data_IF_419336972096
#
_entry.id   IF_419336972096
#
_cell.length_a   1.000
_cell.length_b   1.000
_cell.length_c   1.000
_cell.angle_alpha   90.00
_cell.angle_beta   90.00
_cell.angle_gamma   90.00
#
_symmetry.space_group_name_H-M   'P 1'
#
loop_
_entity.id
_entity.type
_entity.pdbx_description
1 polymer ?
#
# COMPACT_ATOMS: atom_id res chain seq x y z
N UNK A 1 -19.10 -12.38 8.26
CA UNK A 1 -18.69 -12.75 10.12
C UNK A 1 -17.48 -12.98 9.29
N UNK A 2 -16.23 -12.70 9.97
CA UNK A 2 -14.82 -13.32 9.79
C UNK A 2 -14.85 -14.75 10.61
N UNK A 3 -14.06 -15.57 9.59
CA UNK A 3 -13.43 -16.59 10.14
C UNK A 3 -12.19 -16.41 10.68
N UNK A 4 -11.57 -17.07 12.06
CA UNK A 4 -10.21 -17.05 12.14
C UNK A 4 -10.30 -19.02 12.43
N UNK A 5 -9.18 -18.96 12.45
CA UNK A 5 -8.37 -20.31 12.27
C UNK A 5 -8.78 -21.10 13.87
N UNK A 6 -8.66 -22.29 14.30
CA UNK A 6 -8.98 -22.79 15.32
C UNK A 6 -8.07 -22.70 16.19
N UNK A 7 -6.64 -22.63 15.99
CA UNK A 7 -5.66 -22.49 16.73
C UNK A 7 -5.20 -21.01 17.01
N UNK A 8 -5.84 -19.69 15.99
CA UNK A 8 -5.40 -17.91 16.31
C UNK A 8 -6.62 -18.60 17.14
N UNK A 9 -7.88 -18.64 17.95
CA UNK A 9 -9.04 -18.59 18.61
C UNK A 9 -8.10 -19.42 20.18
N UNK A 10 -7.30 -20.44 20.12
CA UNK A 10 -6.65 -20.69 21.16
C UNK A 10 -5.70 -20.22 21.86
N UNK A 11 -4.97 -19.11 20.94
CA UNK A 11 -3.78 -18.13 21.22
C UNK A 11 -4.36 -17.10 21.65
N UNK A 12 -4.99 -16.53 21.18
CA UNK A 12 -5.88 -14.98 21.51
C UNK A 12 -6.33 -15.55 22.88
N UNK A 13 -6.94 -16.55 23.24
CA UNK A 13 -8.04 -16.47 24.62
C UNK A 13 -6.98 -16.84 25.96
N UNK A 14 -5.45 -17.56 25.63
CA UNK A 14 -4.88 -17.85 26.32
C UNK A 14 -3.33 -17.36 26.39
N UNK A 15 -2.64 -16.94 25.48
CA UNK A 15 -1.37 -16.48 25.31
C UNK A 15 -1.09 -15.21 25.35
N UNK A 16 -2.65 -14.34 24.78
CA UNK A 16 -2.15 -12.94 24.85
C UNK A 16 -2.55 -12.17 26.27
N UNK A 17 -2.89 -12.49 27.67
CA UNK A 17 -3.02 -12.66 28.45
C UNK A 17 -2.25 -11.28 29.44
N UNK A 18 -0.89 -11.30 28.84
CA UNK A 18 -0.18 -10.26 29.86
C UNK A 18 0.32 -9.18 28.63
N UNK A 19 -0.46 -9.08 27.69
CA UNK A 19 -0.24 -7.61 27.00
C UNK A 19 -1.46 -6.92 27.06
N UNK A 20 -0.81 -5.83 26.91
CA UNK A 20 -2.00 -4.61 27.16
C UNK A 20 -2.04 -3.15 26.00
N UNK A 21 -0.98 -3.84 25.21
CA UNK A 21 -1.33 -3.28 23.85
C UNK A 21 -1.17 -4.65 22.69
N UNK A 22 -2.43 -4.19 21.62
CA UNK A 22 -2.09 -5.26 20.60
C UNK A 22 -2.52 -3.98 19.39
N UNK A 23 -1.54 -4.83 18.21
CA UNK A 23 -2.07 -3.72 17.16
C UNK A 23 -3.41 -4.68 16.06
N UNK A 24 -3.62 -3.32 15.31
CA UNK A 24 -4.42 -4.33 14.09
C UNK A 24 -4.08 -3.45 12.61
N UNK A 25 -3.35 -4.15 12.01
CA UNK A 25 -2.82 -3.74 10.27
C UNK A 25 -4.49 -3.86 9.19
N UNK A 26 -4.54 -2.66 8.84
CA UNK A 26 -5.58 -2.52 8.17
C UNK A 26 -5.20 -2.61 6.56
N UNK A 27 -5.64 -4.51 5.87
CA UNK A 27 -4.94 -4.76 4.84
C UNK A 27 -6.05 -5.11 3.55
N UNK A 28 -7.75 -4.71 3.83
CA UNK A 28 -8.31 -5.46 3.31
C UNK A 28 -8.62 -4.35 1.89
N UNK A 29 -7.43 -3.34 1.62
CA UNK A 29 -8.06 -2.12 0.53
C UNK A 29 -7.76 -2.82 -1.21
N UNK A 30 -8.33 -2.84 -1.91
CA UNK A 30 -8.46 -3.39 -3.22
C UNK A 30 -7.46 -2.59 -3.88
N UNK A 31 -6.75 -1.14 -3.64
CA UNK A 31 -6.07 -0.51 -4.29
C UNK A 31 -6.60 0.18 -5.91
N UNK A 32 -7.88 0.36 -6.01
CA UNK A 32 -7.98 0.29 -7.43
C UNK A 32 -7.63 1.24 -8.10
N UNK A 33 -7.06 2.73 -7.68
CA UNK A 33 -6.58 3.53 -8.20
C UNK A 33 -4.68 3.31 -8.57
N UNK A 34 -4.47 1.88 -8.27
CA UNK A 34 -3.04 1.43 -8.74
C UNK A 34 -3.39 0.00 -10.07
N UNK A 35 -4.66 0.32 -10.28
CA UNK A 35 -4.78 -0.67 -11.55
C UNK A 35 -3.97 0.17 -12.54
N UNK A 36 -3.23 -0.92 -13.53
CA UNK A 36 -3.30 -2.31 -13.23
C UNK A 36 -2.20 -2.61 -12.55
N UNK A 37 -1.36 -2.64 -11.66
CA UNK A 37 -0.50 -3.12 -10.41
C UNK A 37 -1.16 -3.89 -10.01
N UNK A 38 -2.07 -3.48 -9.37
CA UNK A 38 -3.06 -3.96 -8.06
C UNK A 38 -3.90 -4.89 -8.74
N UNK A 39 -3.78 -5.35 -9.59
CA UNK A 39 -5.02 -6.70 -10.75
C UNK A 39 -3.94 -7.85 -10.47
N UNK A 40 -3.07 -7.67 -10.22
CA UNK A 40 -2.27 -9.13 -9.83
C UNK A 40 -1.20 -9.32 -8.48
N UNK A 41 -1.57 -8.32 -7.78
CA UNK A 41 -0.82 -8.29 -6.53
C UNK A 41 -1.38 -7.18 -5.90
N UNK A 42 -1.77 -7.57 -3.89
CA UNK A 42 -2.75 -6.65 -2.96
C UNK A 42 -1.23 -5.27 -3.06
N UNK A 43 -2.24 -4.26 -2.57
CA UNK A 43 -1.25 -2.85 -2.22
C UNK A 43 -0.32 -3.39 -1.05
N UNK A 44 -0.97 -3.65 -0.10
CA UNK A 44 0.47 -4.15 1.40
C UNK A 44 1.77 -5.11 0.37
N UNK A 45 1.37 -6.15 -0.66
CA UNK A 45 2.16 -6.44 -1.21
C UNK A 45 3.20 -5.92 -2.08
N UNK A 46 3.21 -4.97 -2.91
CA UNK A 46 3.46 -3.75 -3.44
C UNK A 46 4.91 -3.79 -3.39
N UNK A 47 6.04 -3.80 -3.88
CA UNK A 47 7.67 -3.95 -4.13
C UNK A 47 7.60 -2.55 -4.11
N UNK A 48 9.08 -2.26 -2.66
CA UNK A 48 9.25 -0.95 -2.58
C UNK A 48 10.98 -0.97 -2.41
N UNK A 49 11.75 -1.42 -3.82
CA UNK A 49 13.00 -2.04 -3.63
C UNK A 49 13.06 -3.44 -3.59
N UNK A 50 13.55 -3.84 -2.22
CA UNK A 50 13.81 -5.29 -1.51
C UNK A 50 12.58 -5.55 -1.13
N UNK A 51 11.79 -4.99 -0.53
CA UNK A 51 10.59 -5.07 0.58
C UNK A 51 9.47 -4.64 0.21
N UNK A 52 8.53 -4.90 0.89
CA UNK A 52 7.15 -4.74 0.98
C UNK A 52 6.57 -3.82 1.70
N UNK A 53 5.19 -2.93 0.88
CA UNK A 53 4.75 -1.87 1.64
C UNK A 53 4.20 -1.96 2.83
N UNK A 54 3.61 -2.88 2.92
CA UNK A 54 3.63 -3.44 4.79
C UNK A 54 4.06 -3.91 5.47
N UNK A 55 5.67 -4.09 5.24
CA UNK A 55 6.80 -4.58 5.98
C UNK A 55 7.17 -3.06 6.81
N UNK A 56 6.86 -2.24 6.41
CA UNK A 56 6.98 -0.67 6.96
C UNK A 56 6.21 -0.57 8.68
N UNK A 57 5.10 -1.37 8.61
CA UNK A 57 3.60 -1.24 9.78
C UNK A 57 4.51 -2.55 10.44
N UNK A 58 4.95 -3.57 9.99
CA UNK A 58 5.61 -4.63 11.00
C UNK A 58 7.35 -4.26 11.84
N UNK A 59 7.88 -3.31 11.06
CA UNK A 59 9.01 -2.51 11.47
C UNK A 59 8.71 -2.16 12.57
N UNK A 60 8.12 -0.73 12.83
CA UNK A 60 7.30 -0.07 13.35
C UNK A 60 6.55 -0.86 14.90
N UNK A 61 5.60 -1.71 14.63
CA UNK A 61 5.20 -2.91 15.57
C UNK A 61 6.47 -3.29 16.27
N UNK A 62 7.23 -3.89 15.40
CA UNK A 62 9.00 -4.49 16.01
C UNK A 62 9.59 -3.52 17.23
N UNK A 63 10.02 -2.06 16.77
CA UNK A 63 10.62 -1.00 17.10
C UNK A 63 9.97 -1.26 18.81
N UNK A 64 8.63 -0.56 18.73
CA UNK A 64 7.77 -0.58 19.85
C UNK A 64 7.62 -1.66 20.69
N UNK A 65 8.17 -2.91 20.43
CA UNK A 65 8.28 -3.99 21.03
C UNK A 65 6.58 -4.76 20.82
N UNK A 66 5.80 -4.67 20.01
CA UNK A 66 4.67 -4.84 20.45
C UNK A 66 4.64 -6.22 19.12
N UNK A 67 4.51 -7.75 19.81
CA UNK A 67 4.52 -8.87 19.09
C UNK A 67 3.43 -9.53 18.99
N UNK A 68 2.27 -8.89 19.00
CA UNK A 68 0.98 -9.34 17.70
C UNK A 68 0.32 -8.53 17.29
N UNK A 69 -0.02 -8.60 16.06
CA UNK A 69 -0.81 -8.02 15.19
C UNK A 69 -2.19 -8.85 14.50
N UNK A 70 -3.61 -8.20 14.17
CA UNK A 70 -4.56 -8.81 13.63
C UNK A 70 -4.04 -8.13 12.42
N UNK A 71 -3.94 -8.80 11.24
CA UNK A 71 -4.14 -7.79 9.69
C UNK A 71 -5.18 -8.11 9.66
N UNK A 72 -6.40 -7.29 9.12
CA UNK A 72 -8.18 -7.19 8.12
C UNK A 72 -7.44 -7.27 7.04
N UNK A 73 -7.87 -8.39 6.16
CA UNK A 73 -7.69 -8.73 4.68
C UNK A 73 -8.67 -9.08 4.30
N UNK A 74 -9.11 -8.92 2.79
CA UNK A 74 -10.21 -9.43 1.87
C UNK A 74 -9.75 -9.44 0.52
N UNK A 75 -9.26 -8.47 -0.15
CA UNK A 75 -8.78 -8.30 -2.01
C UNK A 75 -7.77 -9.49 -1.76
N UNK A 76 -6.63 -10.53 -2.49
CA UNK A 76 -6.37 -11.33 -2.55
C UNK A 76 -5.70 -11.55 -1.23
N UNK A 77 -6.52 -12.14 -0.15
CA UNK A 77 -5.85 -11.79 1.52
C UNK A 77 -4.87 -13.30 1.43
N UNK A 78 -5.30 -14.60 0.44
CA UNK A 78 -4.36 -15.76 0.25
C UNK A 78 -3.25 -15.15 0.12
N UNK A 79 -2.28 -14.33 -0.64
CA UNK A 79 -1.48 -13.89 -1.25
C UNK A 79 -0.72 -12.81 -0.02
N UNK A 80 -1.63 -12.72 0.71
CA UNK A 80 -1.06 -11.79 1.69
C UNK A 80 -0.78 -12.89 3.16
N UNK A 81 -1.48 -13.45 3.15
CA UNK A 81 -0.85 -14.68 4.27
C UNK A 81 -0.38 -15.79 4.20
N UNK A 82 0.12 -15.90 1.96
CA UNK A 82 1.22 -16.66 2.23
C UNK A 82 2.73 -16.21 2.08
N UNK A 83 2.87 -14.82 1.97
CA UNK A 83 3.85 -14.19 1.95
C UNK A 83 4.22 -14.08 3.61
N UNK A 84 3.47 -13.55 4.33
CA UNK A 84 3.67 -13.17 5.89
C UNK A 84 3.76 -14.21 6.62
N UNK A 85 2.79 -14.79 6.43
CA UNK A 85 2.58 -16.33 7.23
C UNK A 85 2.28 -16.14 8.64
N UNK A 86 2.21 -16.62 9.50
CA UNK A 86 2.00 -16.27 11.36
C UNK A 86 2.93 -15.69 11.84
N UNK A 87 4.23 -15.58 11.35
CA UNK A 87 5.18 -15.34 11.64
C UNK A 87 6.23 -14.29 10.87
N UNK A 88 6.11 -12.77 11.37
CA UNK A 88 6.93 -12.18 10.09
C UNK A 88 7.92 -11.04 11.09
N UNK A 89 9.62 -11.16 10.89
CA UNK A 89 10.26 -10.28 11.53
C UNK A 89 9.96 -9.50 12.82
N UNK A 90 9.58 -11.05 13.87
CA UNK A 90 9.41 -10.59 15.26
C UNK A 90 7.78 -10.28 15.54
N UNK A 91 6.47 -10.39 14.85
CA UNK A 91 5.79 -9.94 14.86
C UNK A 91 4.55 -11.43 14.29
N UNK A 92 4.05 -11.60 15.67
CA UNK A 92 3.43 -12.66 15.28
C UNK A 92 1.86 -12.41 15.00
N UNK A 93 1.50 -12.73 13.39
CA UNK A 93 -0.02 -12.24 12.62
C UNK A 93 -0.59 -13.07 13.01
N UNK A 94 -1.90 -12.54 12.81
CA UNK A 94 -3.60 -13.33 12.83
C UNK A 94 -4.18 -12.57 11.79
N UNK A 95 -5.19 -13.34 11.17
CA UNK A 95 -5.58 -13.16 9.96
C UNK A 95 -7.52 -13.05 10.39
N UNK A 96 -7.91 -11.71 9.57
CA UNK A 96 -9.14 -11.75 9.94
C UNK A 96 -9.95 -11.10 8.22
N UNK A 97 -9.97 -11.80 8.19
CA UNK A 97 -10.61 -12.13 6.60
C UNK A 97 -12.39 -11.71 6.57
N UNK A 98 -11.93 -10.92 5.79
CA UNK A 98 -13.66 -10.31 5.20
C UNK A 98 -14.71 -10.50 4.11
N UNK A 99 -15.89 -11.33 4.90
CA UNK A 99 -16.60 -11.67 3.30
C UNK A 99 -16.99 -10.34 3.00
N UNK A 100 -16.71 -9.37 3.36
CA UNK A 100 -18.09 -8.06 2.87
C UNK A 100 -17.35 -6.74 3.35
N UNK A 101 -17.09 -5.94 2.55
CA UNK A 101 -16.44 -4.14 3.28
C UNK A 101 -17.10 -4.16 4.18
N UNK A 102 -16.22 -4.13 5.85
CA UNK A 102 -16.72 -3.39 7.18
C UNK A 102 -16.67 -1.74 7.44
N UNK A 103 -15.49 -1.27 6.20
CA UNK A 103 -14.69 -0.19 6.03
C UNK A 103 -14.04 -0.03 7.04
N UNK A 104 -13.31 1.22 7.50
CA UNK A 104 -12.00 1.42 7.92
C UNK A 104 -12.09 1.10 9.49
N UNK A 105 -12.94 1.52 10.48
CA UNK A 105 -13.06 1.09 11.41
C UNK A 105 -13.95 0.13 11.97
N UNK A 106 -14.96 -0.62 10.94
CA UNK A 106 -15.51 -1.71 11.29
C UNK A 106 -14.81 -3.26 10.83
N UNK A 107 -14.10 -2.90 10.40
CA UNK A 107 -12.63 -3.75 9.74
C UNK A 107 -12.66 -4.24 11.45
N UNK A 108 -11.21 -3.14 11.81
CA UNK A 108 -11.07 -2.85 13.20
C UNK A 108 -11.48 -3.54 14.54
N UNK A 109 -12.88 -2.71 14.48
CA UNK A 109 -14.21 -3.79 15.37
C UNK A 109 -14.39 -5.17 15.46
N UNK A 110 -14.05 -5.76 14.23
CA UNK A 110 -14.34 -7.08 14.05
C UNK A 110 -12.91 -8.06 14.70
N UNK A 111 -11.64 -7.30 14.12
CA UNK A 111 -10.17 -7.95 14.48
C UNK A 111 -10.64 -7.97 15.96
N UNK A 112 -10.69 -6.53 16.31
CA UNK A 112 -11.21 -6.03 18.18
C UNK A 112 -11.69 -7.02 19.23
N UNK A 113 -12.87 -7.73 18.02
CA UNK A 113 -14.27 -8.43 19.21
C UNK A 113 -13.15 -10.06 19.58
N UNK A 114 -12.27 -10.49 19.07
CA UNK A 114 -11.66 -11.62 19.28
C UNK A 114 -10.96 -11.55 20.06
N UNK A 115 -10.29 -10.34 20.61
CA UNK A 115 -9.56 -9.77 21.54
C UNK A 115 -9.77 -9.56 22.90
N UNK A 116 -9.76 -10.53 23.70
CA UNK A 116 -10.40 -10.39 25.43
C UNK A 116 -9.75 -9.95 25.76
N UNK A 117 -8.48 -9.38 26.16
CA UNK A 117 -7.78 -8.67 26.94
C UNK A 117 -6.66 -7.85 26.67
N UNK A 118 -7.04 -6.57 26.47
CA UNK A 118 -6.23 -4.81 26.04
C UNK A 118 -6.55 -3.90 26.43
N UNK A 119 -5.40 -2.97 26.71
CA UNK A 119 -6.02 -1.90 27.16
C UNK A 119 -6.30 -0.56 26.45
N UNK A 120 -5.64 -1.02 25.25
CA UNK A 120 -5.01 0.19 24.28
C UNK A 120 -5.25 -0.74 22.53
N UNK A 121 -5.15 0.21 21.65
CA UNK A 121 -5.19 -0.49 20.33
C UNK A 121 -4.17 0.53 19.32
N UNK A 122 -3.25 -0.40 19.21
CA UNK A 122 -2.39 0.07 17.79
C UNK A 122 -3.34 0.01 16.63
N UNK A 123 -3.61 0.98 15.41
CA UNK A 123 -4.28 0.59 14.11
C UNK A 123 -3.08 1.38 13.42
N UNK A 124 -2.88 0.87 12.28
CA UNK A 124 -2.09 0.94 11.10
C UNK A 124 -2.73 0.59 9.82
N UNK A 125 -2.65 1.84 9.07
CA UNK A 125 -2.75 1.52 7.69
C UNK A 125 -1.69 0.01 6.87
N UNK A 126 -2.13 -1.04 6.42
CA UNK A 126 -1.03 -1.98 5.62
C UNK A 126 -0.59 -1.59 4.44
N UNK A 127 -1.22 -0.19 3.69
CA UNK A 127 -1.01 0.35 1.98
C UNK A 127 -0.23 1.85 2.44
N UNK A 128 0.38 1.95 3.32
CA UNK A 128 1.19 3.29 3.49
C UNK A 128 3.07 2.82 4.02
N UNK A 129 3.62 3.55 3.28
CA UNK A 129 5.58 3.49 3.62
C UNK A 129 5.35 4.66 4.43
N UNK A 130 6.09 3.97 6.03
CA UNK A 130 6.12 4.40 6.97
C UNK A 130 6.94 4.20 7.73
N UNK A 131 7.86 4.96 8.77
CA UNK A 131 9.14 4.74 9.49
C UNK A 131 8.86 5.34 11.23
N UNK A 132 7.21 6.17 11.12
CA UNK A 132 6.81 6.97 12.73
C UNK A 132 7.41 6.06 13.82
N UNK A 133 7.48 6.55 15.34
CA UNK A 133 7.47 6.14 16.47
C UNK A 133 6.31 6.19 17.25
N UNK A 134 5.82 4.52 16.88
CA UNK A 134 4.81 4.08 17.87
C UNK A 134 5.48 4.02 19.42
N UNK A 135 6.39 4.20 19.69
CA UNK A 135 6.82 3.96 21.20
C UNK A 135 6.35 5.37 21.67
N UNK A 136 6.73 6.61 20.85
CA UNK A 136 6.78 7.91 21.39
C UNK A 136 5.34 8.49 21.10
N UNK A 137 4.24 8.19 20.27
CA UNK A 137 2.59 7.98 20.11
C UNK A 137 2.28 7.39 21.62
N UNK A 138 2.44 6.30 22.09
CA UNK A 138 1.72 5.59 22.54
C UNK A 138 1.67 5.72 24.51
N UNK A 139 3.38 6.55 24.40
CA UNK A 139 3.62 7.12 25.34
C UNK A 139 2.99 8.87 25.64
N UNK A 140 2.75 9.57 24.43
CA UNK A 140 1.88 10.57 24.47
C UNK A 140 0.57 10.20 25.00
N UNK A 141 -0.04 9.01 24.37
CA UNK A 141 -1.45 9.02 24.43
C UNK A 141 -1.84 8.52 25.55
N UNK A 142 -0.72 7.86 26.60
CA UNK A 142 -1.18 7.82 28.22
C UNK A 142 -1.49 8.63 29.02
N UNK A 143 -0.04 9.14 28.58
CA UNK A 143 -0.33 11.07 29.49
C UNK A 143 -1.10 11.40 29.18
N UNK A 144 -1.63 12.03 27.66
CA UNK A 144 -2.61 12.52 27.83
C UNK A 144 -3.84 11.86 28.02
N UNK A 145 -4.20 10.89 28.31
CA UNK A 145 -5.26 9.64 28.53
C UNK A 145 -6.43 10.45 27.37
N UNK A 146 -6.35 10.22 26.51
CA UNK A 146 -7.06 10.40 25.42
C UNK A 146 -7.41 9.33 24.76
N UNK A 147 -8.93 9.43 24.73
CA UNK A 147 -9.86 8.28 23.73
C UNK A 147 -9.10 7.88 22.36
N UNK A 148 -8.71 8.67 22.28
CA UNK A 148 -7.89 8.33 20.54
C UNK A 148 -6.95 9.41 20.32
N UNK A 149 -5.32 8.86 20.15
CA UNK A 149 -4.24 9.40 19.68
C UNK A 149 -3.97 9.00 17.82
N UNK A 150 -4.20 10.44 17.15
CA UNK A 150 -3.68 10.24 15.55
C UNK A 150 -2.41 10.58 15.41
N UNK A 151 -1.73 9.75 14.90
CA UNK A 151 -0.20 10.24 14.15
C UNK A 151 -0.90 10.97 13.17
N UNK A 152 -0.16 11.90 13.01
CA UNK A 152 -0.23 12.80 11.96
C UNK A 152 1.11 12.72 10.79
N UNK A 153 1.18 13.36 9.67
CA UNK A 153 1.67 13.30 8.68
C UNK A 153 1.66 14.99 7.82
N UNK A 154 2.24 15.94 7.16
CA UNK A 154 2.22 16.30 6.40
C UNK A 154 2.61 16.03 5.42
N UNK A 155 1.33 17.02 4.35
CA UNK A 155 1.43 16.93 2.84
C UNK A 155 1.15 17.86 2.13
N UNK A 156 1.91 18.37 1.11
CA UNK A 156 1.57 19.39 0.69
C UNK A 156 0.27 19.67 -1.12
N UNK A 157 -0.34 18.00 -1.10
CA UNK A 157 -1.48 17.69 -1.46
C UNK A 157 -2.94 17.37 -0.45
N UNK A 158 -3.08 17.98 0.79
CA UNK A 158 -3.92 17.86 1.76
C UNK A 158 -5.42 17.55 1.36
N UNK A 159 -5.91 17.49 0.46
CA UNK A 159 -7.06 17.45 -0.02
C UNK A 159 -7.39 16.10 -0.37
N UNK A 160 -6.41 14.60 -0.43
CA UNK A 160 -6.29 13.46 -1.00
C UNK A 160 -6.79 12.70 0.80
N UNK A 161 -6.99 13.69 1.78
CA UNK A 161 -6.71 13.05 2.93
C UNK A 161 -7.79 13.80 3.64
N UNK A 162 -7.52 13.16 5.08
CA UNK A 162 -8.36 13.66 6.60
C UNK A 162 -7.79 14.92 6.59
N UNK A 163 -7.71 16.11 6.74
CA UNK A 163 -7.16 17.33 7.22
C UNK A 163 -7.75 17.25 8.41
N UNK A 164 -6.68 18.10 9.68
CA UNK A 164 -6.44 18.01 11.12
C UNK A 164 -6.40 19.23 11.87
N UNK A 165 -7.46 19.84 12.47
CA UNK A 165 -7.08 21.15 13.23
C UNK A 165 -6.72 20.43 15.06
N UNK A 166 -5.13 20.66 15.13
CA UNK A 166 -4.85 20.72 16.74
C UNK A 166 -5.03 21.95 17.21
N UNK A 167 -5.18 22.13 18.44
CA UNK A 167 -5.78 23.11 19.77
C UNK A 167 -4.57 24.22 19.52
N UNK A 168 -4.59 25.13 19.32
CA UNK A 168 -3.64 26.20 19.93
C UNK A 168 -3.65 26.73 21.78
N UNK A 169 -4.51 26.45 21.96
CA UNK A 169 -4.94 26.36 23.28
C UNK A 169 -3.76 25.52 24.17
N UNK A 170 -2.68 25.70 24.49
CA UNK A 170 -1.88 26.17 26.24
C UNK A 170 -2.33 26.29 26.90
N UNK A 171 -4.10 25.91 27.24
CA UNK A 171 -4.07 26.07 29.27
C UNK A 171 -2.73 25.41 29.97
N UNK A 172 -2.68 26.22 30.78
CA UNK A 172 -1.56 26.42 31.75
C UNK A 172 -1.62 25.28 32.63
N UNK A 173 -2.53 24.77 32.81
CA UNK A 173 -3.07 23.93 34.35
C UNK A 173 -3.55 22.09 33.91
N UNK A 174 -3.33 21.95 32.97
CA UNK A 174 -3.11 20.84 32.54
C UNK A 174 -2.09 20.11 31.82
N UNK A 175 -2.07 18.83 32.01
CA UNK A 175 -1.46 17.62 31.30
C UNK A 175 -0.89 17.28 29.82
N UNK A 176 -1.82 18.18 29.35
CA UNK A 176 -2.43 18.39 28.04
C UNK A 176 -2.31 19.30 27.19
N UNK A 177 -1.52 20.26 27.44
CA UNK A 177 -1.16 21.57 26.19
C UNK A 177 -0.44 21.18 25.22
N UNK A 178 -0.50 21.87 23.85
CA UNK A 178 -0.16 21.50 22.89
C UNK A 178 1.61 21.50 22.98
N UNK A 179 2.36 20.52 22.58
CA UNK A 179 3.66 20.61 22.76
C UNK A 179 4.17 20.90 21.41
N UNK A 180 5.53 21.58 21.36
CA UNK A 180 6.01 21.80 20.19
C UNK A 180 7.37 21.25 20.23
N UNK A 181 7.50 20.13 19.50
CA UNK A 181 8.99 19.57 19.81
C UNK A 181 10.51 20.28 19.24
N UNK A 182 11.23 20.12 20.01
CA UNK A 182 12.76 20.82 19.21
C UNK A 182 12.91 20.71 17.27
N UNK A 183 12.09 19.69 16.95
CA UNK A 183 12.14 19.62 15.25
C UNK A 183 11.32 20.07 14.48
N UNK A 184 10.39 21.22 15.19
CA UNK A 184 9.31 21.74 15.07
C UNK A 184 8.18 20.89 14.93
N UNK A 185 7.69 19.68 15.06
CA UNK A 185 6.81 18.79 14.90
C UNK A 185 6.02 19.80 16.17
N UNK A 186 4.46 19.44 16.33
CA UNK A 186 3.64 19.39 17.00
C UNK A 186 2.89 18.43 17.49
N UNK A 187 2.23 18.32 18.71
CA UNK A 187 1.20 17.35 19.36
C UNK A 187 0.37 18.67 20.32
N UNK A 188 -0.93 17.96 20.27
CA UNK A 188 -2.05 18.74 21.23
C UNK A 188 -3.33 17.85 21.00
N UNK A 189 -4.52 18.84 21.63
CA UNK A 189 -5.80 18.07 21.53
C UNK A 189 -6.71 18.23 20.03
N UNK A 190 -6.80 17.64 19.14
CA UNK A 190 -7.54 17.52 18.00
C UNK A 190 -9.15 18.01 18.39
N UNK A 191 -9.65 19.39 17.69
CA UNK A 191 -10.65 20.31 17.71
C UNK A 191 -11.56 20.30 16.15
N UNK A 192 -10.91 19.86 14.84
CA UNK A 192 -11.56 19.53 14.24
C UNK A 192 -10.80 18.29 13.02
N UNK A 193 -11.68 17.58 12.36
CA UNK A 193 -11.29 16.52 11.42
C UNK A 193 -12.43 16.77 10.35
N UNK A 194 -11.52 16.82 9.03
CA UNK A 194 -12.35 17.44 7.76
C UNK A 194 -11.70 16.00 6.42
N UNK A 195 -12.43 15.33 6.63
CA UNK A 195 -12.34 14.03 5.33
C UNK A 195 -12.38 14.72 3.85
N UNK A 196 -10.99 14.96 3.05
CA UNK A 196 -11.00 14.98 1.94
C UNK A 196 -11.87 16.24 1.41
N UNK A 197 -11.13 17.07 2.25
CA UNK A 197 -11.87 18.89 1.95
C UNK A 197 -11.91 19.02 0.06
N UNK A 198 -12.72 20.18 0.31
CA UNK A 198 -13.44 19.77 -1.04
C UNK A 198 -12.29 21.44 -1.20
N UNK A 199 -12.25 22.37 -0.53
CA UNK A 199 -11.71 23.60 -0.94
C UNK A 199 -10.51 24.10 -0.19
N UNK A 200 -9.67 24.44 0.40
CA UNK A 200 -8.38 24.89 0.58
C UNK A 200 -8.34 26.49 1.88
N UNK A 201 -8.74 26.70 1.53
CA UNK A 201 -8.68 28.62 2.26
C UNK A 201 -9.19 28.07 3.47
N UNK A 202 -8.00 28.32 4.47
CA UNK A 202 -7.90 28.42 6.15
C UNK A 202 -7.46 26.78 6.56
N UNK A 203 -7.32 25.97 5.75
CA UNK A 203 -6.68 24.52 6.23
C UNK A 203 -4.88 24.86 6.42
N UNK A 204 -5.05 23.40 7.46
CA UNK A 204 -3.56 23.13 7.37
C UNK A 204 -2.70 22.10 6.63
N UNK A 205 -1.78 21.99 6.59
CA UNK A 205 -1.03 20.76 6.16
C UNK A 205 -1.03 19.58 6.87
N UNK A 206 -1.54 19.82 8.03
CA UNK A 206 -1.65 18.45 8.67
C UNK A 206 -2.81 17.54 8.54
N UNK A 207 -2.33 16.36 8.16
CA UNK A 207 -3.06 15.09 7.64
C UNK A 207 -3.36 14.02 8.60
N UNK A 208 -4.37 13.15 8.54
CA UNK A 208 -4.33 11.79 9.22
C UNK A 208 -3.52 11.20 8.48
N UNK A 209 -2.46 10.24 9.04
CA UNK A 209 -1.46 9.05 8.26
C UNK A 209 -2.58 7.45 8.50
N UNK A 210 -3.26 7.60 8.49
CA UNK A 210 -4.03 6.55 8.96
C UNK A 210 -3.71 5.40 10.07
N UNK A 211 -2.82 5.91 10.81
CA UNK A 211 -2.31 5.27 12.03
C UNK A 211 -2.88 5.81 13.72
N UNK A 212 -3.29 4.87 13.81
CA UNK A 212 -4.04 5.35 15.17
C UNK A 212 -3.63 4.77 16.57
N UNK A 213 -3.94 5.61 18.05
CA UNK A 213 -4.31 4.77 19.55
C UNK A 213 -5.46 5.03 20.12
N UNK A 214 -5.98 3.97 19.97
CA UNK A 214 -7.52 3.95 20.93
C UNK A 214 -7.45 2.97 22.05
N UNK A 215 -7.83 3.62 22.71
CA UNK A 215 -8.73 3.65 24.17
C UNK A 215 -9.58 1.85 23.70
N UNK A 216 -10.02 1.17 24.69
CA UNK A 216 -10.85 0.40 24.80
C UNK A 216 -12.27 0.91 23.95
N UNK A 217 -12.39 1.98 25.44
CA UNK A 217 -13.65 2.44 25.51
C UNK A 217 -14.31 3.12 23.84
N UNK A 218 -13.02 4.01 23.32
CA UNK A 218 -13.33 4.46 21.22
C UNK A 218 -13.73 3.13 20.44
N UNK A 219 -12.52 2.17 20.66
CA UNK A 219 -13.38 0.68 19.74
C UNK A 219 -14.49 0.11 20.34
N UNK A 220 -15.50 0.62 21.48
CA UNK A 220 -16.37 0.34 22.14
C UNK A 220 -17.45 0.89 21.15
N UNK A 221 -17.10 2.19 20.52
CA UNK A 221 -18.15 3.24 20.32
C UNK A 221 -18.72 2.95 18.37
N UNK A 222 -17.53 1.79 18.06
CA UNK A 222 -17.75 1.54 16.70
C UNK A 222 -18.69 0.51 16.65
N UNK A 223 -19.63 0.36 15.58
CA UNK A 223 -20.77 -0.27 15.31
C UNK A 223 -20.57 -1.61 14.83
N UNK A 224 -21.05 -2.70 15.03
CA UNK A 224 -20.76 -4.03 14.22
C UNK A 224 -21.52 -4.09 12.74
N UNK A 225 -20.94 -3.06 12.03
CA UNK A 225 -21.62 -2.49 10.34
C UNK A 225 -20.44 -1.62 10.18
N UNK A 226 -20.41 -1.49 8.69
CA UNK A 226 -20.25 -0.84 7.71
C UNK A 226 -19.53 0.51 8.13
N UNK A 227 -18.18 0.82 9.28
CA UNK A 227 -18.29 2.03 9.23
C UNK A 227 -16.39 2.96 9.33
N UNK A 228 -16.05 3.87 9.25
CA UNK A 228 -15.23 4.46 8.61
C UNK A 228 -14.56 5.50 9.99
N UNK A 229 -13.44 5.35 9.83
CA UNK A 229 -12.63 6.45 11.32
C UNK A 229 -12.73 8.27 10.74
N UNK A 230 -12.90 8.61 9.58
CA UNK A 230 -12.36 10.01 8.75
C UNK A 230 -14.01 10.50 8.94
N UNK A 231 -14.49 9.74 8.05
CA UNK A 231 -15.87 9.96 7.92
C UNK A 231 -17.17 9.65 9.36
N UNK A 232 -16.86 8.64 10.03
CA UNK A 232 -17.85 8.19 11.28
C UNK A 232 -17.18 8.56 12.82
N UNK A 233 -16.06 7.94 12.93
CA UNK A 233 -16.24 7.87 14.75
C UNK A 233 -15.18 8.93 14.92
N UNK A 234 -14.47 9.43 14.14
CA UNK A 234 -13.56 10.84 14.71
C UNK A 234 -14.37 11.98 14.86
N UNK A 235 -15.31 12.26 13.70
CA UNK A 235 -16.54 13.12 14.18
C UNK A 235 -17.26 13.10 14.86
N UNK A 236 -17.95 11.48 15.36
CA UNK A 236 -18.62 11.62 16.25
C UNK A 236 -18.34 11.83 17.67
N UNK A 237 -16.65 11.05 17.59
CA UNK A 237 -16.16 11.73 19.20
C UNK A 237 -16.21 13.11 19.73
N UNK A 238 -15.39 13.81 18.50
CA UNK A 238 -15.69 15.06 18.98
C UNK A 238 -16.44 15.58 19.23
N UNK A 239 -18.33 15.52 18.73
CA UNK A 239 -19.24 16.11 18.53
C UNK A 239 -19.58 15.66 20.26
N UNK A 240 -18.97 14.79 20.47
CA UNK A 240 -19.71 14.53 22.36
C UNK A 240 -18.51 15.02 23.14
N UNK A 241 -17.69 15.64 22.61
CA UNK A 241 -16.21 16.02 23.37
C UNK A 241 -15.18 15.16 24.15
N UNK A 242 -15.27 14.23 23.44
CA UNK A 242 -14.50 12.91 23.70
C UNK A 242 -13.14 13.48 23.25
N UNK A 243 -11.91 13.28 24.33
CA UNK A 243 -10.45 13.20 23.96
C UNK A 243 -10.02 12.79 22.91
N UNK A 244 -9.83 13.33 22.05
CA UNK A 244 -9.14 13.08 20.26
C UNK A 244 -8.02 13.58 20.66
N UNK A 245 -6.63 13.20 20.54
CA UNK A 245 -5.33 14.16 20.16
C UNK A 245 -4.66 13.97 18.86
N UNK A 246 -3.64 14.55 18.49
CA UNK A 246 -2.72 14.37 17.50
C UNK A 246 -1.19 14.50 17.57
N UNK A 247 -0.49 14.07 17.45
CA UNK A 247 0.90 13.81 17.04
C UNK A 247 1.35 13.93 16.07
N UNK A 248 2.06 14.68 15.35
CA UNK A 248 2.81 14.57 14.03
C UNK A 248 3.98 13.76 14.11
N UNK A 249 3.93 12.65 13.11
CA UNK A 249 4.91 11.17 13.26
C UNK A 249 6.56 11.79 13.18
N UNK A 250 6.99 11.15 14.06
CA UNK A 250 8.99 11.83 13.60
C UNK A 250 9.42 10.51 12.61
N UNK A 251 9.42 10.94 11.34
CA UNK A 251 9.88 9.73 9.91
C UNK A 251 9.36 10.17 8.74
N UNK A 252 9.65 9.14 7.88
CA UNK A 252 9.09 9.39 6.58
C UNK A 252 7.20 8.73 6.47
N UNK A 253 6.65 9.21 5.60
CA UNK A 253 5.10 8.61 5.44
C UNK A 253 4.88 9.22 4.17
N UNK A 254 4.12 7.96 3.43
CA UNK A 254 3.49 8.07 1.95
C UNK A 254 2.72 7.14 1.64
N UNK A 255 1.49 7.42 1.46
CA UNK A 255 0.61 6.79 1.10
C UNK A 255 0.11 6.48 -0.26
N UNK A 256 0.63 5.44 -0.67
CA UNK A 256 1.32 4.42 -1.99
C UNK A 256 -0.22 4.69 -2.83
N UNK A 257 -1.22 5.66 -3.01
CA UNK A 257 -2.35 5.67 -3.40
C UNK A 257 -2.59 5.79 -4.73
N UNK A 258 -1.46 5.80 -5.56
CA UNK A 258 -0.94 6.41 -7.55
C UNK A 258 -0.17 6.15 -7.35
N UNK A 259 0.27 5.72 -8.51
CA UNK A 259 1.73 5.95 -9.49
C UNK A 259 2.48 6.37 -9.12
N UNK A 260 2.74 7.71 -8.99
CA UNK A 260 4.11 8.94 -8.43
C UNK A 260 4.23 8.93 -7.05
N UNK A 261 3.05 8.28 -6.15
CA UNK A 261 3.57 8.07 -4.95
C UNK A 261 4.06 6.82 -4.85
N UNK A 262 3.75 5.88 -5.64
CA UNK A 262 4.18 4.49 -5.24
C UNK A 262 5.81 4.77 -6.05
N UNK A 263 6.03 5.50 -6.83
CA UNK A 263 7.56 5.43 -7.93
C UNK A 263 7.95 6.50 -7.19
N UNK A 264 7.77 7.50 -6.33
CA UNK A 264 8.70 8.23 -5.23
C UNK A 264 8.72 7.14 -4.30
N UNK A 265 7.95 6.41 -3.61
CA UNK A 265 8.53 5.63 -2.52
C UNK A 265 9.50 4.72 -2.60
N UNK A 266 9.45 4.54 -3.70
CA UNK A 266 10.71 3.22 -4.54
C UNK A 266 11.74 3.81 -4.35
N UNK A 267 11.85 5.28 -5.18
CA UNK A 267 13.11 6.06 -5.59
C UNK A 267 13.37 6.54 -3.25
N UNK A 268 12.77 6.92 -2.80
CA UNK A 268 12.89 7.60 -1.70
C UNK A 268 13.45 6.39 -0.58
N UNK A 269 13.13 5.48 -1.09
CA UNK A 269 13.61 4.02 -0.32
C UNK A 269 15.26 3.68 -0.77
N UNK A 270 15.79 3.90 -2.76
CA UNK A 270 16.85 4.09 -2.70
C UNK A 270 17.76 4.78 -2.31
N UNK A 271 17.15 6.25 -1.97
CA UNK A 271 17.73 7.66 -1.64
C UNK A 271 18.47 7.37 0.07
N UNK A 272 17.67 6.02 0.29
CA UNK A 272 18.21 6.25 1.87
C UNK A 272 16.77 7.14 3.01
N UNK A 273 15.97 7.49 2.55
CA UNK A 273 15.28 7.99 3.39
C UNK A 273 14.05 7.75 4.06
N UNK A 274 14.14 5.85 3.68
CA UNK A 274 13.00 5.27 4.62
C UNK A 274 13.75 4.43 5.55
N UNK A 275 13.89 4.52 6.48
CA UNK A 275 14.00 3.35 7.64
C UNK A 275 13.73 2.07 7.47
N UNK A 276 14.52 0.88 6.77
CA UNK A 276 14.59 -0.56 7.21
C UNK A 276 13.83 -0.74 5.21
N UNK A 277 14.27 0.07 4.41
CA UNK A 277 13.49 -0.07 3.12
C UNK A 277 15.18 0.16 2.23
N UNK A 278 15.42 -0.62 1.65
CA UNK A 278 16.63 -0.24 0.56
C UNK A 278 15.92 -0.47 -1.19
N UNK A 279 16.62 0.23 -1.85
CA UNK A 279 16.59 -0.06 -3.33
C UNK A 279 17.85 0.15 -4.01
N UNK A 280 18.04 -0.34 -5.18
CA UNK A 280 18.99 0.06 -5.92
C UNK A 280 18.72 0.67 -7.19
N UNK A 281 19.60 1.87 -7.51
CA UNK A 281 18.99 2.48 -9.02
C UNK A 281 20.27 2.12 -9.87
N UNK A 282 19.90 1.97 -10.98
CA UNK A 282 21.19 1.21 -11.83
C UNK A 282 21.88 1.97 -12.62
N UNK A 283 22.88 2.07 -13.70
CA UNK A 283 23.14 3.28 -14.19
C UNK A 283 22.17 3.74 -15.30
N UNK A 284 21.31 3.29 -15.80
CA UNK A 284 19.85 3.76 -16.38
C UNK A 284 19.07 5.10 -15.65
N UNK A 285 19.23 4.87 -14.47
CA UNK A 285 18.15 5.75 -13.34
C UNK A 285 17.10 5.04 -13.14
N UNK A 286 16.86 3.76 -13.68
CA UNK A 286 16.07 2.77 -13.16
C UNK A 286 16.17 1.84 -11.74
N UNK A 287 15.10 1.84 -11.20
CA UNK A 287 14.65 0.87 -9.86
C UNK A 287 14.50 -0.81 -10.88
N UNK A 288 15.22 -1.76 -10.43
CA UNK A 288 14.86 -3.16 -10.67
C UNK A 288 14.85 -4.15 -9.82
N UNK A 289 13.44 -4.89 -10.03
CA UNK A 289 13.25 -6.15 -9.14
C UNK A 289 14.00 -7.15 -9.52
N UNK A 290 14.31 -8.18 -8.67
CA UNK A 290 14.93 -9.45 -9.30
C UNK A 290 14.80 -9.72 -10.56
N UNK A 291 15.92 -10.52 -11.14
CA UNK A 291 15.77 -11.21 -12.59
C UNK A 291 15.09 -10.29 -13.95
N UNK A 292 15.52 -9.04 -13.69
CA UNK A 292 15.26 -8.67 -14.89
C UNK A 292 16.62 -8.41 -15.62
N UNK A 293 16.06 -8.31 -17.23
CA UNK A 293 17.54 -8.82 -18.35
C UNK A 293 17.21 -7.69 -19.17
N UNK A 294 18.03 -6.43 -19.19
CA UNK A 294 17.81 -5.18 -20.33
C UNK A 294 19.16 -5.50 -21.10
N UNK A 295 18.75 -5.31 -22.36
CA UNK A 295 20.30 -5.49 -23.66
C UNK A 295 20.76 -4.26 -23.48
N UNK A 296 21.77 -3.80 -24.49
CA UNK A 296 22.41 -2.98 -24.39
C UNK A 296 21.84 -1.44 -25.32
N UNK A 297 22.12 -0.49 -24.65
CA UNK A 297 21.69 1.13 -25.55
C UNK A 297 19.86 0.71 -25.08
N UNK A 298 19.71 0.10 -24.18
CA UNK A 298 18.47 0.86 -23.44
C UNK A 298 18.53 1.41 -22.13
N UNK A 299 17.42 2.33 -22.11
CA UNK A 299 17.65 3.32 -21.45
C UNK A 299 15.98 3.79 -20.13
N UNK A 300 16.39 3.21 -19.12
CA UNK A 300 15.20 3.59 -18.32
C UNK A 300 15.38 4.11 -17.26
N UNK A 301 15.00 5.50 -17.52
CA UNK A 301 15.40 6.74 -16.69
C UNK A 301 13.98 6.69 -15.61
N UNK A 302 14.09 6.85 -14.60
CA UNK A 302 13.29 7.37 -13.44
C UNK A 302 11.93 6.21 -13.06
N UNK A 303 12.30 4.67 -13.74
CA UNK A 303 11.85 3.66 -13.85
C UNK A 303 12.19 2.98 -12.76
N UNK A 304 10.57 1.99 -12.62
CA UNK A 304 10.66 0.98 -11.42
C UNK A 304 9.79 0.16 -12.04
N UNK A 305 11.09 -1.44 -12.71
CA UNK A 305 11.01 -2.43 -13.12
C UNK A 305 10.56 -3.53 -12.27
N UNK A 306 9.68 -4.57 -12.24
CA UNK A 306 9.41 -4.93 -11.30
C UNK A 306 9.84 -6.46 -11.61
N UNK A 307 9.65 -7.39 -10.62
CA UNK A 307 10.72 -9.11 -11.16
C UNK A 307 10.51 -9.66 -12.50
N UNK A 308 11.52 -9.79 -13.21
CA UNK A 308 11.49 -10.64 -14.29
C UNK A 308 11.05 -9.94 -15.53
N UNK A 309 11.44 -8.68 -15.20
CA UNK A 309 11.23 -7.93 -16.81
C UNK A 309 12.46 -8.15 -17.58
N UNK A 310 12.31 -8.49 -19.27
CA UNK A 310 13.29 -8.20 -20.08
C UNK A 310 13.01 -7.29 -21.00
N UNK A 311 13.81 -6.51 -21.64
CA UNK A 311 13.47 -5.58 -22.44
C UNK A 311 14.87 -5.41 -23.83
N UNK A 312 14.39 -5.68 -24.88
CA UNK A 312 15.57 -5.83 -26.01
C UNK A 312 16.65 -4.39 -26.50
N UNK A 313 17.40 -4.14 -27.28
CA UNK A 313 18.04 -3.37 -27.30
C UNK A 313 17.31 -2.04 -28.45
N UNK A 314 18.06 -1.17 -27.58
CA UNK A 314 17.62 0.37 -28.59
C UNK A 314 16.31 0.60 -27.85
N UNK A 315 15.94 0.39 -26.31
CA UNK A 315 14.55 0.93 -25.67
C UNK A 315 14.67 1.87 -24.95
N UNK A 316 13.72 2.27 -24.89
CA UNK A 316 13.54 3.91 -23.99
C UNK A 316 12.63 4.03 -23.18
N UNK A 317 12.80 3.74 -21.96
CA UNK A 317 11.63 4.00 -21.00
C UNK A 317 11.75 5.04 -19.97
N UNK A 318 10.90 6.38 -19.82
CA UNK A 318 11.13 7.58 -19.15
C UNK A 318 9.82 7.50 -17.59
N UNK A 319 9.69 7.88 -16.74
CA UNK A 319 8.86 7.79 -15.44
C UNK A 319 8.09 6.75 -15.42
N UNK A 320 8.37 5.38 -16.16
CA UNK A 320 6.76 4.36 -15.76
C UNK A 320 7.22 3.32 -15.01
N UNK A 321 5.68 2.46 -14.90
CA UNK A 321 6.16 1.42 -13.70
C UNK A 321 5.73 0.14 -15.05
N UNK A 322 6.90 -1.04 -15.19
CA UNK A 322 6.74 -1.68 -16.00
C UNK A 322 6.45 -2.96 -14.57
N UNK A 323 5.59 -3.98 -14.61
CA UNK A 323 5.14 -4.62 -13.96
C UNK A 323 5.50 -6.19 -14.30
N UNK A 324 5.82 -7.08 -13.45
CA UNK A 324 6.41 -8.06 -12.88
C UNK A 324 6.13 -8.70 -14.91
N UNK A 325 7.48 -9.64 -14.96
CA UNK A 325 6.98 -10.48 -16.25
C UNK A 325 6.81 -10.00 -17.34
N UNK A 326 7.01 -8.33 -17.61
CA UNK A 326 6.57 -7.91 -19.10
C UNK A 326 7.67 -8.18 -19.79
N UNK A 327 7.62 -8.53 -20.88
CA UNK A 327 8.96 -8.53 -22.39
C UNK A 327 8.65 -7.81 -23.52
N UNK A 328 9.39 -6.23 -23.41
CA UNK A 328 9.63 -5.54 -23.94
C UNK A 328 10.07 -5.95 -25.03
N UNK A 329 10.33 -5.90 -26.75
CA UNK A 329 11.32 -5.91 -27.56
C UNK A 329 11.47 -5.02 -27.77
N UNK A 330 12.67 -4.97 -28.82
CA UNK A 330 13.95 -3.85 -29.34
C UNK A 330 13.28 -2.87 -30.15
N UNK A 331 14.01 -1.65 -29.31
CA UNK A 331 13.43 -0.15 -30.38
C UNK A 331 11.70 0.29 -30.04
N UNK A 332 12.10 -0.16 -28.49
CA UNK A 332 10.45 0.40 -28.21
C UNK A 332 10.40 2.02 -27.21
N UNK A 333 9.74 2.56 -27.34
CA UNK A 333 9.68 3.73 -26.95
C UNK A 333 8.28 3.89 -26.00
N UNK A 334 8.65 4.12 -24.71
CA UNK A 334 7.61 3.88 -23.31
C UNK A 334 7.81 5.65 -23.22
N UNK A 335 6.99 5.89 -23.52
CA UNK A 335 6.68 7.67 -22.65
C UNK A 335 6.51 8.07 -21.44
N UNK A 336 6.81 9.19 -20.67
CA UNK A 336 6.35 9.11 -19.19
C UNK A 336 5.21 9.25 -18.69
N UNK A 337 5.52 8.36 -17.64
CA UNK A 337 3.69 8.12 -16.75
C UNK A 337 3.01 6.67 -17.60
N UNK A 338 3.97 5.97 -18.07
CA UNK A 338 2.89 5.22 -18.67
C UNK A 338 3.23 3.88 -17.42
N UNK A 339 1.87 2.78 -17.19
CA UNK A 339 1.86 1.25 -16.48
C UNK A 339 1.94 0.39 -17.30
N UNK A 340 2.60 -0.44 -17.37
CA UNK A 340 2.49 -2.16 -18.34
C UNK A 340 2.26 -3.11 -17.42
N UNK A 341 0.90 -3.77 -17.60
CA UNK A 341 0.39 -4.62 -16.88
C UNK A 341 1.09 -5.98 -16.71
N UNK A 342 1.39 -6.32 -15.86
CA UNK A 342 2.02 -7.57 -15.42
C UNK A 342 1.56 -8.72 -16.80
N UNK A 343 2.92 -9.42 -16.81
CA UNK A 343 2.85 -10.23 -18.68
C UNK A 343 2.45 -10.05 -19.33
N UNK A 344 2.59 -8.47 -19.79
CA UNK A 344 2.21 -7.93 -21.03
C UNK A 344 3.58 -8.06 -21.66
N UNK A 345 3.29 -8.15 -23.34
CA UNK A 345 4.10 -8.21 -24.49
C UNK A 345 4.13 -7.14 -25.12
N UNK A 346 4.91 -6.53 -25.43
CA UNK A 346 5.44 -5.49 -25.79
C UNK A 346 6.45 -5.70 -27.61
N UNK A 347 5.56 -5.76 -28.17
CA UNK A 347 6.70 -5.80 -29.51
C UNK A 347 7.51 -5.02 -30.14
N UNK A 348 8.60 -5.15 -31.11
CA UNK A 348 9.41 -4.76 -31.39
C UNK A 348 9.40 -2.92 -32.25
N UNK A 349 9.73 -2.12 -32.03
CA UNK A 349 9.27 -0.64 -32.32
C UNK A 349 8.25 -0.05 -31.87
N UNK A 350 7.42 -0.81 -31.10
CA UNK A 350 6.05 -0.25 -30.43
C UNK A 350 6.29 1.42 -29.79
N UNK A 351 5.06 2.16 -29.88
CA UNK A 351 5.58 3.37 -28.99
C UNK A 351 4.29 3.45 -28.13
N UNK A 352 4.31 3.80 -27.07
CA UNK A 352 3.25 3.85 -25.75
C UNK A 352 3.80 5.33 -25.34
N UNK A 353 2.67 5.91 -25.79
CA UNK A 353 2.31 7.39 -25.78
C UNK A 353 2.30 8.11 -23.92
N UNK A 354 2.52 8.76 -23.46
CA UNK A 354 2.63 9.42 -21.93
C UNK A 354 1.05 8.93 -21.40
N UNK A 355 1.05 8.64 -20.12
CA UNK A 355 0.12 8.04 -19.21
C UNK A 355 -0.32 6.76 -19.53
N UNK A 356 -0.20 6.21 -20.56
CA UNK A 356 -1.02 5.14 -21.34
C UNK A 356 -0.99 3.72 -20.09
N UNK A 357 -1.58 3.01 -19.91
CA UNK A 357 -2.05 1.66 -19.71
C UNK A 357 -2.59 0.34 -20.19
N UNK A 358 -1.42 -0.48 -19.73
CA UNK A 358 -1.77 -1.82 -20.36
C UNK A 358 -2.43 -2.79 -19.08
N UNK A 359 -3.61 -3.83 -20.03
CA UNK A 359 -4.17 -4.61 -18.43
C UNK A 359 -3.13 -5.71 -18.31
N UNK A 360 -2.93 -6.19 -17.42
CA UNK A 360 -1.92 -7.54 -17.18
C UNK A 360 -2.06 -8.49 -18.65
N UNK A 361 -1.21 -9.23 -19.13
CA UNK A 361 -1.32 -9.81 -20.10
C UNK A 361 -1.62 -9.44 -21.66
N UNK A 362 -1.71 -7.93 -21.83
CA UNK A 362 -1.69 -7.53 -23.03
C UNK A 362 -0.44 -7.77 -23.87
N UNK A 363 -0.95 -7.67 -25.25
CA UNK A 363 -0.38 -7.93 -26.20
C UNK A 363 -0.34 -6.31 -27.06
N UNK A 364 1.33 -5.50 -27.01
CA UNK A 364 1.16 -4.84 -28.31
C UNK A 364 2.22 -5.10 -29.09
N UNK A 365 1.24 -5.08 -30.79
CA UNK A 365 2.24 -5.96 -31.93
C UNK A 365 3.04 -4.72 -32.38
N UNK A 366 3.66 -5.12 -33.15
CA UNK A 366 5.55 -4.60 -33.57
C UNK A 366 4.96 -3.37 -34.24
N UNK A 367 5.83 -2.09 -34.12
CA UNK A 367 4.93 -1.36 -34.62
C UNK A 367 3.60 -0.20 -34.09
N UNK A 368 3.17 -0.54 -33.39
CA UNK A 368 1.82 -0.29 -33.11
C UNK A 368 2.17 1.28 -32.29
N UNK A 369 1.41 1.96 -32.31
CA UNK A 369 2.01 3.37 -31.20
C UNK A 369 0.37 3.30 -30.34
N UNK A 370 0.38 3.41 -29.25
CA UNK A 370 -0.85 3.39 -28.13
C UNK A 370 -0.80 4.90 -27.59
N UNK A 371 -2.14 5.28 -28.10
CA UNK A 371 -2.86 6.61 -27.85
C UNK A 371 -3.33 6.49 -26.20
N UNK A 372 -4.03 5.66 -25.66
CA UNK A 372 -4.56 6.03 -24.72
C UNK A 372 -4.97 4.54 -23.51
N UNK A 373 -5.58 4.40 -22.93
CA UNK A 373 -5.46 3.38 -21.91
C UNK A 373 -6.01 1.80 -22.66
N UNK A 374 -5.40 0.78 -22.95
CA UNK A 374 -5.88 -0.38 -23.47
C UNK A 374 -7.01 -0.44 -22.06
N UNK A 375 -8.22 -1.00 -22.21
CA UNK A 375 -9.32 -1.52 -21.88
C UNK A 375 -9.87 -3.12 -22.07
N UNK A 376 -9.74 -4.20 -21.29
CA UNK A 376 -10.23 -5.06 -21.48
C UNK A 376 -11.65 -5.01 -22.64
N UNK A 377 -11.36 -5.31 -23.88
CA UNK A 377 -12.95 -5.98 -24.36
C UNK A 377 -13.83 -6.69 -23.52
N UNK A 378 -14.76 -6.50 -22.89
CA UNK A 378 -15.69 -6.97 -22.02
C UNK A 378 -16.17 -8.14 -22.55
N UNK A 379 -15.95 -9.42 -21.48
CA UNK A 379 -16.12 -11.08 -21.30
C UNK A 379 -14.98 -11.91 -22.14
N UNK A 380 -14.05 -11.46 -20.38
CA UNK A 380 -13.33 -12.72 -20.26
C UNK A 380 -13.46 -13.18 -18.64
N UNK A 381 -13.94 -14.60 -18.86
CA UNK A 381 -14.64 -14.90 -17.85
C UNK A 381 -13.09 -15.63 -16.58
N UNK A 382 -13.25 -15.25 -15.71
CA UNK A 382 -12.15 -15.42 -14.80
C UNK A 382 -11.16 -16.54 -14.76
N UNK A 383 -11.86 -17.44 -15.23
CA UNK A 383 -11.15 -18.45 -15.72
C UNK A 383 -9.69 -18.62 -16.92
N UNK A 384 -9.97 -17.69 -17.98
CA UNK A 384 -9.38 -17.56 -19.57
C UNK A 384 -8.32 -16.41 -18.46
N UNK A 385 -8.40 -15.31 -17.47
CA UNK A 385 -7.01 -14.89 -17.18
C UNK A 385 -5.93 -15.72 -16.46
N UNK A 386 -6.31 -17.09 -15.70
CA UNK A 386 -5.65 -17.64 -15.41
C UNK A 386 -4.74 -18.82 -16.23
N UNK A 387 -5.44 -19.16 -17.27
CA UNK A 387 -5.28 -20.17 -18.43
C UNK A 387 -3.84 -19.36 -19.50
N UNK A 388 -4.01 -17.96 -19.41
CA UNK A 388 -2.93 -17.13 -20.34
C UNK A 388 -1.93 -16.99 -19.10
N UNK A 389 -2.18 -16.70 -17.56
CA UNK A 389 -1.23 -16.52 -16.76
C UNK A 389 -0.25 -17.73 -16.89
N UNK A 390 -1.20 -19.26 -16.59
CA UNK A 390 -0.13 -20.54 -16.56
C UNK A 390 0.44 -20.63 -17.79
N UNK A 391 -0.09 -20.21 -18.93
CA UNK A 391 0.66 -20.99 -20.10
C UNK A 391 1.55 -19.74 -20.89
N UNK A 392 2.16 -18.54 -20.37
CA UNK A 392 3.32 -17.75 -20.54
C UNK A 392 3.93 -18.55 -19.55
N UNK A 393 3.77 -18.90 -18.03
CA UNK A 393 4.94 -19.44 -17.51
C UNK A 393 5.40 -21.10 -18.11
N UNK A 394 4.45 -21.84 -18.90
CA UNK A 394 5.14 -22.60 -19.07
C UNK A 394 5.80 -22.68 -20.22
N UNK A 395 5.58 -21.56 -21.00
CA UNK A 395 6.44 -21.02 -22.00
C UNK A 395 8.18 -20.79 -21.75
N UNK A 396 8.47 -20.22 -20.71
CA UNK A 396 9.82 -20.05 -20.34
C UNK A 396 10.85 -21.50 -19.42
N UNK A 397 10.15 -22.44 -20.16
CA UNK A 397 10.57 -23.72 -20.09
C UNK A 397 10.31 -25.02 -20.89
N UNK A 398 10.42 -24.24 -22.10
CA UNK A 398 10.37 -25.79 -23.30
C UNK A 398 11.20 -25.61 -23.99
N UNK A 399 12.29 -26.81 -24.78
CA UNK A 399 13.25 -27.11 -24.94
C UNK A 399 13.22 -26.05 -26.93
N UNK A 400 14.70 -26.29 -27.25
CA UNK A 400 14.66 -25.67 -28.67
C UNK A 400 14.05 -26.97 -29.51
N UNK A 401 13.18 -26.22 -30.51
CA UNK A 401 12.70 -27.63 -31.19
C UNK A 401 13.44 -27.40 -32.67
N UNK A 402 14.60 -28.65 -33.32
CA UNK A 402 15.11 -28.63 -34.41
C UNK A 402 14.21 -28.44 -35.45
N UNK A 403 14.06 -27.92 -36.98
CA UNK A 403 14.08 -28.10 -38.40
C UNK A 403 12.47 -27.95 -38.60
N UNK A 404 12.05 -27.26 -39.40
CA UNK A 404 10.71 -27.63 -40.42
C UNK A 404 10.37 -25.95 -40.64
N UNK A 405 10.37 -25.61 -42.36
CA UNK A 405 9.86 -24.73 -42.99
C UNK A 405 8.13 -23.70 -42.12
N UNK A 406 8.79 -22.33 -42.44
CA UNK A 406 7.60 -21.59 -42.77
C UNK A 406 6.23 -22.03 -44.12
N UNK A 407 5.18 -21.46 -43.36
CA UNK A 407 4.67 -20.90 -44.68
C UNK A 407 3.28 -19.96 -43.67
N UNK A 408 3.62 -18.78 -44.37
CA UNK A 408 2.39 -17.98 -43.57
C UNK A 408 1.04 -17.61 -44.10
N UNK A 409 0.27 -17.02 -43.15
CA UNK A 409 -1.27 -16.57 -43.66
C UNK A 409 -1.12 -14.91 -43.48
N UNK A 410 -1.78 -14.34 -44.81
CA UNK A 410 -2.13 -12.83 -44.70
C UNK A 410 -3.45 -12.84 -43.82
N UNK A 411 -3.29 -11.37 -43.03
CA UNK A 411 -4.36 -10.63 -42.70
C UNK A 411 -5.56 -11.12 -41.62
N UNK A 412 -5.74 -10.79 -40.50
CA UNK A 412 -6.48 -10.29 -39.50
C UNK A 412 -5.60 -9.56 -38.36
N UNK A 413 -6.55 -8.24 -37.98
CA UNK A 413 -6.17 -7.56 -36.92
C UNK A 413 -6.92 -8.89 -35.56
N UNK A 414 -6.27 -9.86 -34.86
CA UNK A 414 -6.90 -9.93 -33.75
C UNK A 414 -6.43 -9.34 -32.55
N UNK A 415 -6.82 -8.27 -31.81
CA UNK A 415 -6.80 -8.04 -30.06
C UNK A 415 -7.41 -9.54 -29.32
N UNK A 416 -6.45 -9.51 -28.87
CA UNK A 416 -6.52 -10.97 -27.78
C UNK A 416 -5.72 -10.52 -26.75
#
# INVERSE_FOLDING_TARGET
MCELPSFARFFIINGMRQYKTVAVIMAGGNGSRLRPITDTIPKPLLPIGRERAMTASLNMLRAAGIKYAIVTTRYMHEQIEDFYGEYYNGVRLLYSVETSPLGTAGSVRAAADVIRDFNELVVLSGDAVCDFDIGEALSYHRRAGAEATLLLARSDEPWNYGVVIISEDNEKDDSNSGEIFSDGRVCGRITGFIEKPTSFEGYTAVINSGIYILSRRAVGMIPRAKYDFGHNLFPYMLSRGDKICGIEGAGYWCDIGGFDAYRRACFDAAHGKIRGYSAHIDESGAIMGEYCRVHERSVFDGCVLHDGVTAGADTTAVDSIICRGVTIGSGVTIEPGCVIGAYSIIENGAVLRSGTKTPPGSHVIAGAELKADLRFSGKAEEKEKEDVLLKSLAAQHAPVPEGGSVVAPEGDIAVL
#
